data_IF_795646869890
#
_entry.id   IF_795646869890
#
_cell.length_a   1.000
_cell.length_b   1.000
_cell.length_c   1.000
_cell.angle_alpha   90.00
_cell.angle_beta   90.00
_cell.angle_gamma   90.00
#
_symmetry.space_group_name_H-M   'P 1'
#
loop_
_entity.id
_entity.type
_entity.pdbx_description
1 polymer ?
#
# COMPACT_ATOMS: atom_id res chain seq x y z
N UNK A 1 2.17 9.83 -11.95
CA UNK A 1 3.75 9.60 -11.05
C UNK A 1 4.56 9.74 -12.04
N UNK A 2 5.86 10.45 -11.98
CA UNK A 2 7.05 10.78 -12.14
C UNK A 2 7.48 9.54 -13.07
N UNK A 3 8.50 9.79 -14.14
CA UNK A 3 9.27 8.33 -14.45
C UNK A 3 10.35 8.07 -13.39
N UNK A 4 10.36 8.37 -12.24
CA UNK A 4 11.51 8.21 -11.26
C UNK A 4 11.19 6.92 -10.30
N UNK A 5 9.82 6.92 -10.27
CA UNK A 5 9.33 5.50 -9.44
C UNK A 5 9.91 4.54 -9.67
N UNK A 6 9.78 3.97 -11.34
CA UNK A 6 10.54 2.67 -11.42
C UNK A 6 11.93 2.47 -11.46
N UNK A 7 13.00 3.56 -11.40
CA UNK A 7 14.02 3.47 -11.09
C UNK A 7 14.46 3.69 -9.45
N UNK A 8 13.69 3.85 -8.71
CA UNK A 8 14.00 3.72 -7.36
C UNK A 8 13.25 2.47 -7.09
N UNK A 9 12.30 2.07 -7.62
CA UNK A 9 12.00 0.47 -6.91
C UNK A 9 12.93 -0.69 -7.47
N UNK A 10 13.66 0.15 -9.08
CA UNK A 10 14.82 -0.77 -9.38
C UNK A 10 15.70 -0.99 -8.29
N UNK A 11 16.33 -0.08 -7.90
CA UNK A 11 17.98 0.11 -6.98
C UNK A 11 17.13 -1.08 -5.65
N UNK A 12 16.25 -1.14 -5.51
CA UNK A 12 15.86 -2.16 -4.53
C UNK A 12 15.42 -3.89 -4.95
N UNK A 13 14.79 -3.77 -6.16
CA UNK A 13 14.69 -5.11 -7.08
C UNK A 13 15.64 -5.54 -7.37
N UNK A 14 16.44 -4.87 -7.88
CA UNK A 14 17.71 -5.19 -8.98
C UNK A 14 17.12 -6.17 -9.80
N UNK A 15 18.04 -7.29 -10.68
CA UNK A 15 17.34 -7.74 -11.70
C UNK A 15 16.37 -8.63 -11.47
N UNK A 16 15.79 -8.56 -10.71
CA UNK A 16 14.38 -9.64 -10.63
C UNK A 16 13.22 -9.33 -11.34
N UNK A 17 12.89 -8.50 -11.92
CA UNK A 17 12.06 -8.07 -12.82
C UNK A 17 12.63 -7.23 -14.12
N UNK A 18 12.45 -7.25 -15.05
CA UNK A 18 13.14 -6.49 -16.48
C UNK A 18 12.43 -5.12 -16.12
N UNK A 19 13.55 -4.10 -16.33
CA UNK A 19 12.64 -2.46 -16.11
C UNK A 19 11.90 -2.11 -16.91
N UNK A 20 11.48 -2.34 -18.31
CA UNK A 20 10.54 -2.12 -19.30
C UNK A 20 8.51 -2.82 -18.28
N UNK A 21 9.48 -4.22 -17.81
CA UNK A 21 8.18 -4.64 -16.80
C UNK A 21 7.43 -4.12 -15.77
N UNK A 22 8.48 -3.62 -15.05
CA UNK A 22 8.74 -2.87 -14.06
C UNK A 22 8.25 -1.38 -13.57
N UNK A 23 8.38 -0.30 -15.05
CA UNK A 23 7.82 0.85 -15.59
C UNK A 23 6.41 0.34 -15.94
N UNK A 24 6.27 -0.71 -16.53
CA UNK A 24 4.31 -0.83 -17.01
C UNK A 24 3.76 -1.01 -15.75
N UNK A 25 3.85 -1.99 -14.68
CA UNK A 25 3.39 -2.46 -13.53
C UNK A 25 3.43 -0.94 -12.32
N UNK A 26 4.19 -0.17 -12.99
CA UNK A 26 4.19 1.12 -11.22
C UNK A 26 3.49 2.01 -12.56
N UNK A 27 3.04 2.03 -13.74
CA UNK A 27 2.30 3.06 -14.30
C UNK A 27 0.44 2.21 -14.05
N UNK A 28 0.37 1.27 -13.69
CA UNK A 28 -0.81 0.27 -13.67
C UNK A 28 -1.00 0.39 -12.21
N UNK A 29 -0.14 0.93 -11.72
CA UNK A 29 -0.53 0.69 -10.02
C UNK A 29 -0.84 2.28 -9.49
N UNK A 30 0.42 3.34 -9.82
CA UNK A 30 0.39 4.48 -9.96
C UNK A 30 -0.30 5.14 -10.82
N UNK A 31 -1.37 5.10 -11.61
CA UNK A 31 -2.70 6.00 -12.16
C UNK A 31 -3.68 6.98 -11.78
N UNK A 32 -2.77 7.42 -10.54
CA UNK A 32 -3.25 8.61 -10.24
C UNK A 32 -1.87 9.99 -9.48
N UNK A 33 -2.75 11.06 -9.36
CA UNK A 33 -1.18 11.80 -8.65
C UNK A 33 -0.74 12.01 -7.47
N UNK A 34 0.13 12.49 -7.16
CA UNK A 34 0.31 12.91 -5.47
C UNK A 34 0.60 14.61 -5.24
N UNK A 35 -0.28 15.55 -5.91
CA UNK A 35 0.45 16.66 -5.87
C UNK A 35 0.78 17.31 -4.67
N UNK A 36 1.90 18.20 -4.33
CA UNK A 36 2.13 19.19 -3.64
C UNK A 36 1.25 19.82 -3.61
N UNK A 37 0.34 20.70 -2.39
CA UNK A 37 -0.77 21.42 -2.44
C UNK A 37 -0.12 22.82 -1.35
N UNK A 38 0.42 23.92 -1.61
CA UNK A 38 0.39 24.95 -1.04
C UNK A 38 -1.02 25.08 0.02
N UNK A 39 -0.49 25.24 1.57
CA UNK A 39 -1.35 25.62 2.43
C UNK A 39 -1.33 27.04 2.85
N UNK A 40 0.51 26.88 3.23
CA UNK A 40 0.89 28.16 4.00
C UNK A 40 1.85 28.49 3.02
N UNK A 41 2.64 30.04 3.04
CA UNK A 41 3.65 30.58 2.65
C UNK A 41 4.74 29.30 2.84
N UNK A 42 5.03 28.98 3.78
CA UNK A 42 6.08 27.84 3.42
C UNK A 42 6.14 26.40 4.40
N UNK A 43 4.52 26.12 4.01
CA UNK A 43 3.92 25.06 4.21
C UNK A 43 3.11 24.27 3.32
N UNK A 44 3.23 23.38 2.77
CA UNK A 44 2.67 22.16 2.02
C UNK A 44 2.05 21.13 2.12
N UNK A 45 0.85 20.39 1.15
CA UNK A 45 0.37 19.49 1.62
C UNK A 45 0.89 18.38 0.49
N UNK A 46 1.11 17.32 1.16
CA UNK A 46 1.53 16.37 -0.27
C UNK A 46 -0.04 15.08 -0.12
N UNK A 47 -0.82 15.46 -1.14
CA UNK A 47 -2.13 14.90 -0.86
C UNK A 47 -1.76 13.49 -1.46
N UNK A 48 -1.93 12.85 -0.69
CA UNK A 48 -1.82 11.23 -1.33
C UNK A 48 -3.66 9.97 -1.39
N UNK A 49 -4.22 11.09 -1.62
CA UNK A 49 -5.54 10.74 -1.58
C UNK A 49 -6.50 11.21 -2.81
N UNK A 50 -6.16 11.22 -3.53
CA UNK A 50 -6.30 10.60 -5.37
C UNK A 50 -6.09 9.24 -5.63
N UNK A 51 -6.00 8.39 -4.85
CA UNK A 51 -6.44 7.07 -5.88
C UNK A 51 -7.52 6.58 -5.18
N UNK A 52 -8.11 5.35 -5.86
CA UNK A 52 -9.29 4.66 -5.74
C UNK A 52 -10.03 4.55 -4.66
N UNK A 53 -9.53 4.68 -3.57
CA UNK A 53 -9.83 4.29 -2.14
C UNK A 53 -9.55 6.17 -1.32
N UNK A 54 -9.28 6.96 -1.76
CA UNK A 54 -8.96 8.60 -1.03
C UNK A 54 -8.17 8.11 0.32
N UNK A 55 -7.03 7.13 -0.19
CA UNK A 55 -5.96 6.76 0.92
C UNK A 55 -4.43 6.86 0.10
N UNK A 56 -3.36 7.01 0.69
CA UNK A 56 -2.28 7.07 0.24
C UNK A 56 -1.79 5.32 0.34
N UNK A 57 -2.90 4.25 0.72
CA UNK A 57 -2.82 3.21 1.03
C UNK A 57 -3.10 2.24 -0.32
N UNK A 58 -3.66 3.54 -1.05
CA UNK A 58 -3.42 2.87 -2.50
C UNK A 58 -2.24 2.59 -3.33
N UNK A 59 -1.40 3.15 -2.96
CA UNK A 59 -0.15 3.04 -3.34
C UNK A 59 0.82 1.71 -3.33
N UNK A 60 0.95 1.63 -2.08
CA UNK A 60 1.58 0.21 -1.78
C UNK A 60 0.12 -0.58 -2.24
N UNK A 61 -1.07 -0.77 -2.03
CA UNK A 61 -1.71 -2.08 -2.42
C UNK A 61 -1.86 -2.11 -3.59
N UNK A 62 -1.73 -1.18 -4.76
CA UNK A 62 -2.04 -1.74 -6.09
C UNK A 62 -0.82 -1.91 -6.77
N UNK A 63 0.58 -1.39 -6.06
CA UNK A 63 1.93 -2.07 -6.84
C UNK A 63 2.06 -3.74 -6.08
N UNK A 64 1.64 -3.90 -4.61
CA UNK A 64 1.65 -4.96 -4.05
C UNK A 64 0.85 -6.17 -5.60
N UNK A 65 -0.28 -5.92 -5.84
CA UNK A 65 -1.35 -6.66 -6.39
C UNK A 65 -0.50 -6.30 -8.09
N UNK A 66 0.37 -5.42 -8.64
CA UNK A 66 1.11 -5.34 -9.60
C UNK A 66 2.34 -6.68 -9.15
N UNK A 67 2.86 -6.58 -8.30
CA UNK A 67 3.87 -7.59 -7.97
C UNK A 67 3.21 -9.14 -7.92
N UNK A 68 2.52 -9.38 -7.07
CA UNK A 68 1.83 -10.59 -6.46
C UNK A 68 1.24 -11.31 -8.21
N UNK A 69 0.59 -10.81 -8.69
CA UNK A 69 0.25 -11.52 -10.20
C UNK A 69 1.19 -11.40 -11.22
N UNK A 70 2.58 -10.50 -11.20
CA UNK A 70 3.85 -11.58 -11.47
C UNK A 70 4.48 -12.65 -10.80
N UNK A 71 4.70 -12.30 -9.79
CA UNK A 71 4.99 -13.65 -9.17
C UNK A 71 4.32 -15.21 -9.01
N UNK A 72 3.02 -14.87 -8.71
CA UNK A 72 2.21 -16.36 -8.55
C UNK A 72 1.44 -16.52 -10.04
N UNK A 73 1.80 -15.64 -11.14
CA UNK A 73 0.81 -15.80 -12.02
C UNK A 73 -0.38 -16.63 -11.79
N UNK A 74 -0.95 -17.32 -12.35
CA UNK A 74 -2.53 -18.13 -12.57
C UNK A 74 -2.28 -18.69 -11.09
N UNK A 75 -1.39 -18.93 -9.85
CA UNK A 75 -1.63 -20.00 -8.76
C UNK A 75 -2.88 -19.24 -8.03
N UNK A 76 -3.75 -19.85 -6.99
CA UNK A 76 -4.27 -19.55 -6.29
C UNK A 76 -3.52 -18.98 -5.35
N UNK A 77 -4.57 -17.05 -4.89
CA UNK A 77 -3.60 -16.91 -3.81
C UNK A 77 -4.83 -16.43 -2.85
N UNK A 78 -4.58 -16.48 -1.24
CA UNK A 78 -5.64 -15.77 -0.73
C UNK A 78 -4.86 -15.09 0.59
N UNK A 79 -5.50 -13.62 0.06
CA UNK A 79 -4.74 -12.10 0.98
C UNK A 79 -5.56 -12.06 2.04
N UNK A 80 -4.76 -12.57 2.97
CA UNK A 80 -5.90 -12.08 4.29
C UNK A 80 -5.32 -11.00 5.11
N UNK A 81 -5.35 -10.04 5.43
CA UNK A 81 -5.34 -8.96 5.96
C UNK A 81 -6.37 -8.39 7.17
N UNK A 82 -5.66 -7.58 8.04
CA UNK A 82 -6.24 -6.64 9.28
C UNK A 82 -6.30 -5.57 9.05
N UNK A 83 -8.06 -4.54 9.21
CA UNK A 83 -7.46 -3.14 8.93
C UNK A 83 -8.78 -2.32 10.39
N UNK A 84 -7.91 -1.26 10.14
CA UNK A 84 -8.92 -0.06 11.45
C UNK A 84 -9.26 0.48 10.21
N UNK A 85 -9.31 0.26 8.93
CA UNK A 85 -10.29 1.33 7.94
C UNK A 85 -9.89 0.85 6.77
N UNK A 86 -8.70 2.28 6.08
CA UNK A 86 -8.62 2.28 4.93
C UNK A 86 -7.53 1.15 3.93
N UNK A 87 -7.06 0.52 5.14
CA UNK A 87 -5.79 -0.54 4.69
C UNK A 87 -6.75 -1.46 3.79
N UNK A 88 -7.93 -1.72 4.40
CA UNK A 88 -8.87 -2.93 3.86
C UNK A 88 -9.75 -2.39 2.50
N UNK A 89 -10.19 -1.29 2.39
CA UNK A 89 -10.08 -0.63 1.08
C UNK A 89 -9.21 -0.58 0.09
N UNK A 90 -8.05 -0.10 0.01
CA UNK A 90 -6.37 -0.42 -0.67
C UNK A 90 -6.54 -1.57 -1.16
N UNK A 91 -6.66 -2.39 -0.24
CA UNK A 91 -6.39 -3.80 -0.32
C UNK A 91 -7.66 -4.58 -1.35
N UNK A 92 -8.94 -4.31 -0.86
CA UNK A 92 -9.79 -5.20 -1.92
C UNK A 92 -9.82 -4.20 -3.12
N UNK A 93 -9.63 -3.05 -3.12
CA UNK A 93 -9.97 -2.30 -4.57
C UNK A 93 -8.82 -2.80 -5.30
N UNK A 94 -7.70 -2.70 -4.92
CA UNK A 94 -6.00 -3.38 -5.65
C UNK A 94 -6.39 -4.93 -6.19
N UNK A 95 -6.64 -5.87 -5.68
CA UNK A 95 -6.63 -7.70 -5.84
C UNK A 95 -8.81 -7.56 -6.30
N UNK A 96 -9.42 -6.49 -6.30
CA UNK A 96 -10.89 -6.35 -6.88
C UNK A 96 -10.61 -7.53 -8.40
N UNK A 97 -11.76 -8.57 -8.64
CA UNK A 97 -11.62 -8.91 -9.74
C UNK A 97 -10.65 -9.87 -10.23
N UNK A 98 -9.87 -9.99 -9.50
CA UNK A 98 -8.22 -10.98 -9.87
C UNK A 98 -8.76 -12.60 -10.05
N UNK A 99 -9.11 -13.18 -10.94
CA UNK A 99 -9.43 -14.24 -11.08
C UNK A 99 -8.44 -15.68 -9.86
N UNK A 100 -7.30 -15.37 -9.93
CA UNK A 100 -6.79 -16.73 -8.65
C UNK A 100 -6.58 -15.93 -7.51
N UNK A 101 -7.28 -14.55 -6.95
CA UNK A 101 -6.98 -14.15 -5.83
C UNK A 101 -8.41 -13.73 -5.14
N UNK A 102 -7.99 -14.84 -3.96
CA UNK A 102 -9.10 -14.09 -2.59
C UNK A 102 -9.14 -13.33 -1.79
N UNK A 103 -9.58 -12.33 -1.29
CA UNK A 103 -9.23 -11.56 -0.24
C UNK A 103 -10.16 -11.75 0.89
N UNK A 104 -9.74 -11.81 2.01
CA UNK A 104 -10.44 -11.97 3.54
C UNK A 104 -9.82 -10.43 4.19
N UNK A 105 -11.17 -9.88 4.89
CA UNK A 105 -10.82 -8.49 5.17
C UNK A 105 -11.26 -8.63 7.11
N UNK A 106 -10.07 -8.77 7.67
CA UNK A 106 -10.76 -8.75 8.83
C UNK A 106 -10.57 -7.45 9.27
N UNK A 107 -11.64 -6.75 10.14
CA UNK A 107 -11.57 -5.47 10.61
C UNK A 107 -12.45 -5.52 12.12
N UNK A 108 -12.31 -4.50 12.96
CA UNK A 108 -13.13 -4.15 14.49
C UNK A 108 -14.65 -3.92 14.57
N UNK A 109 -15.62 -4.63 14.75
CA UNK A 109 -16.78 -4.29 14.18
C UNK A 109 -16.91 -3.10 14.95
N UNK A 110 -17.94 -2.33 14.31
CA UNK A 110 -18.46 -0.95 15.03
C UNK A 110 -16.95 0.11 15.23
N UNK A 111 -15.81 0.19 14.77
CA UNK A 111 -14.68 0.38 15.45
C UNK A 111 -14.01 1.27 14.08
N UNK A 112 -14.78 1.60 13.16
CA UNK A 112 -14.34 2.15 11.61
C UNK A 112 -15.62 2.90 11.46
N UNK A 113 -14.93 3.89 10.48
CA UNK A 113 -16.39 5.23 10.17
C UNK A 113 -17.43 4.15 8.91
N UNK A 114 -18.59 4.64 9.03
CA UNK A 114 -19.68 4.17 7.71
C UNK A 114 -18.70 4.09 6.53
N UNK A 115 -18.23 5.32 6.15
CA UNK A 115 -18.12 5.21 4.71
C UNK A 115 -16.68 4.51 4.56
N UNK A 116 -15.62 4.26 5.29
CA UNK A 116 -14.13 3.41 5.43
C UNK A 116 -15.04 1.85 5.04
N UNK A 117 -16.22 1.47 5.81
CA UNK A 117 -16.48 -0.04 6.16
C UNK A 117 -17.41 -0.05 4.72
N UNK A 118 -18.13 1.04 4.24
CA UNK A 118 -18.67 0.71 2.90
C UNK A 118 -17.55 0.95 1.91
N UNK A 119 -16.94 1.16 1.70
CA UNK A 119 -16.22 1.43 0.68
C UNK A 119 -14.94 0.23 0.12
N UNK A 120 -15.13 -0.89 1.54
CA UNK A 120 -14.77 -2.65 0.96
C UNK A 120 -15.43 -3.65 1.66
N UNK A 121 -16.56 -3.44 2.33
CA UNK A 121 -18.01 -4.48 2.92
C UNK A 121 -18.61 -4.38 2.00
N UNK A 122 -18.89 -3.55 0.45
CA UNK A 122 -20.00 -3.91 -0.41
C UNK A 122 -19.42 -4.11 -2.31
N UNK A 123 -18.06 -4.88 -1.87
CA UNK A 123 -18.09 -5.05 -2.98
C UNK A 123 -18.11 -6.33 -3.35
N UNK A 124 -18.79 -7.30 -2.84
CA UNK A 124 -18.87 -8.56 -2.83
C UNK A 124 -17.47 -9.34 -4.02
N UNK A 125 -17.56 -10.17 -4.58
CA UNK A 125 -17.16 -11.09 -5.49
C UNK A 125 -15.99 -12.08 -5.15
N UNK A 126 -14.33 -11.46 -5.09
CA UNK A 126 -14.06 -11.91 -4.61
C UNK A 126 -13.37 -12.22 -3.06
N UNK A 127 -14.14 -10.63 -2.66
CA UNK A 127 -14.05 -9.94 -1.24
C UNK A 127 -14.95 -10.49 -0.31
N UNK A 128 -14.06 -10.94 0.53
CA UNK A 128 -14.81 -11.30 1.72
C UNK A 128 -14.48 -10.39 2.87
N UNK A 129 -15.11 -9.94 3.70
CA UNK A 129 -15.23 -9.22 4.91
C UNK A 129 -15.67 -9.89 5.98
N UNK A 130 -15.00 -9.51 6.79
CA UNK A 130 -15.36 -10.07 8.48
C UNK A 130 -15.20 -9.06 9.67
N UNK A 131 -16.50 -9.11 10.35
CA UNK A 131 -16.17 -8.09 11.27
C UNK A 131 -16.02 -8.55 12.29
N UNK A 132 -14.87 -8.88 13.22
CA UNK A 132 -14.60 -8.92 14.22
C UNK A 132 -14.94 -8.42 15.52
N UNK A 133 -15.38 -9.22 16.45
CA UNK A 133 -15.77 -8.70 17.78
C UNK A 133 -14.85 -8.47 18.91
N UNK A 134 -14.10 -7.11 18.68
CA UNK A 134 -13.17 -6.84 18.73
C UNK A 134 -12.68 -5.69 18.72
N UNK A 135 -10.96 -5.45 18.79
CA UNK A 135 -10.01 -4.18 18.62
C UNK A 135 -9.31 -4.58 17.53
N UNK A 136 -8.67 -3.33 16.83
CA UNK A 136 -7.66 -4.12 15.76
C UNK A 136 -6.77 -4.68 16.13
N UNK A 137 -6.33 -4.55 17.18
CA UNK A 137 -4.95 -6.10 18.11
C UNK A 137 -5.58 -7.23 17.69
N UNK A 138 -6.88 -7.49 17.99
CA UNK A 138 -7.41 -8.69 18.10
C UNK A 138 -7.66 -9.33 16.73
N UNK A 139 -7.97 -8.21 15.30
CA UNK A 139 -7.97 -8.90 14.34
C UNK A 139 -6.66 -9.33 13.92
N UNK A 140 -5.39 -8.15 13.91
CA UNK A 140 -4.37 -8.38 13.94
C UNK A 140 -3.22 -10.22 14.37
N UNK A 141 -4.01 -10.48 15.58
CA UNK A 141 -3.51 -11.67 16.22
C UNK A 141 -3.86 -12.55 15.61
N UNK A 142 -5.49 -12.45 15.09
CA UNK A 142 -6.05 -12.99 14.55
C UNK A 142 -4.88 -13.34 12.87
N UNK A 143 -4.97 -12.44 12.28
CA UNK A 143 -3.97 -12.82 10.81
C UNK A 143 -2.48 -13.58 11.23
N UNK A 144 -1.94 -13.04 12.25
CA UNK A 144 -0.80 -14.17 12.77
C UNK A 144 -0.88 -15.06 12.91
N UNK A 145 -2.24 -15.43 13.64
CA UNK A 145 -2.21 -16.98 14.30
C UNK A 145 -1.94 -17.78 12.70
N UNK A 146 -3.47 -17.06 12.17
CA UNK A 146 -3.41 -17.48 10.43
C UNK A 146 -1.88 -18.28 9.91
N UNK A 147 -0.87 -17.49 10.04
CA UNK A 147 0.47 -17.16 9.60
C UNK A 147 1.31 -18.64 10.20
N UNK A 148 0.71 -18.24 11.58
CA UNK A 148 1.67 -19.91 12.01
C UNK A 148 1.16 -20.83 11.80
N UNK A 149 -0.20 -21.53 11.22
CA UNK A 149 -0.93 -22.72 10.85
C UNK A 149 -0.37 -22.76 9.64
N UNK A 150 0.94 -23.76 9.43
CA UNK A 150 1.54 -24.23 7.81
C UNK A 150 -0.01 -25.26 7.38
N UNK A 151 -0.74 -25.74 7.83
CA UNK A 151 -1.82 -26.74 7.02
C UNK A 151 -2.69 -25.43 6.49
N UNK A 152 -2.85 -24.44 7.45
CA UNK A 152 -3.92 -23.23 6.50
C UNK A 152 -3.12 -22.74 5.69
N UNK A 153 -1.59 -22.41 5.52
CA UNK A 153 -0.75 -21.68 4.94
C UNK A 153 -0.91 -22.42 3.53
N UNK A 154 -0.88 -23.53 3.39
CA UNK A 154 -0.49 -24.77 2.21
C UNK A 154 -1.84 -24.79 1.18
N UNK A 155 -2.95 -25.02 2.31
CA UNK A 155 -3.81 -24.96 1.48
C UNK A 155 -4.78 -23.90 0.83
N UNK A 156 -4.55 -22.58 1.35
CA UNK A 156 -5.09 -21.36 1.33
C UNK A 156 -4.46 -21.11 0.50
N UNK A 157 -3.00 -21.00 -0.12
CA UNK A 157 -1.92 -20.34 -0.66
C UNK A 157 -1.90 -18.81 0.30
N UNK A 158 -1.71 -18.75 1.26
CA UNK A 158 -1.98 -17.57 2.09
C UNK A 158 -1.17 -16.57 2.19
N UNK A 159 -1.09 -15.52 1.96
CA UNK A 159 -0.23 -13.99 2.18
C UNK A 159 -0.93 -12.75 2.58
N UNK A 160 -0.52 -12.00 2.72
CA UNK A 160 -0.79 -10.79 3.68
C UNK A 160 -0.30 -9.30 2.67
N UNK A 161 -0.95 -8.60 3.03
CA UNK A 161 -1.16 -6.91 2.34
C UNK A 161 -0.95 -6.33 3.80
N UNK A 162 -0.47 -6.20 4.61
CA UNK A 162 -0.07 -5.53 5.90
C UNK A 162 0.98 -5.05 5.34
N UNK A 163 1.97 -4.21 6.58
CA UNK A 163 2.80 -3.31 6.24
C UNK A 163 4.10 -4.23 5.93
N UNK A 164 4.11 -5.26 6.83
CA UNK A 164 4.87 -6.65 6.66
C UNK A 164 5.64 -6.86 5.22
N UNK A 165 4.63 -6.70 4.40
CA UNK A 165 5.07 -7.20 3.12
C UNK A 165 6.05 -5.89 2.37
N UNK A 166 7.31 -6.42 2.34
CA UNK A 166 7.89 -5.27 1.26
C UNK A 166 7.41 -3.97 0.19
N UNK A 167 6.72 -4.85 -0.49
CA UNK A 167 6.28 -4.22 -1.84
C UNK A 167 5.61 -2.89 -1.42
N UNK A 168 4.74 -3.07 -0.31
CA UNK A 168 3.97 -1.75 0.48
C UNK A 168 4.97 -0.98 0.66
N UNK A 169 6.05 -0.86 1.37
CA UNK A 169 7.09 0.04 2.03
C UNK A 169 7.50 0.48 0.99
N UNK A 170 8.14 -0.17 -0.62
CA UNK A 170 8.89 0.36 -0.79
C UNK A 170 8.24 0.93 -1.99
N UNK A 171 6.93 0.64 -2.49
CA UNK A 171 5.98 1.73 -2.98
C UNK A 171 5.76 3.36 -2.62
N UNK A 172 5.95 3.13 -1.41
CA UNK A 172 5.79 4.37 -0.87
C UNK A 172 6.72 5.14 -0.49
N UNK A 173 8.29 4.76 -0.88
CA UNK A 173 9.41 5.51 -1.07
C UNK A 173 8.97 6.57 -2.50
N UNK A 174 8.44 6.00 -3.32
CA UNK A 174 8.72 6.83 -4.58
C UNK A 174 7.59 8.36 -4.22
N UNK A 175 6.64 8.12 -3.54
CA UNK A 175 5.89 9.77 -3.60
C UNK A 175 6.62 10.71 -2.83
N UNK A 176 7.75 10.32 -1.90
CA UNK A 176 8.92 11.48 -1.21
C UNK A 176 9.26 11.76 -2.38
N UNK A 177 9.59 11.37 -3.28
CA UNK A 177 10.84 11.91 -3.94
C UNK A 177 10.18 12.71 -5.16
N UNK A 178 8.19 12.40 -5.46
CA UNK A 178 7.49 12.81 -6.27
C UNK A 178 7.57 14.26 -5.13
N UNK A 179 7.30 14.49 -3.95
CA UNK A 179 7.21 15.83 -3.55
C UNK A 179 7.90 16.69 -3.77
N UNK A 180 9.37 15.76 -3.35
CA UNK A 180 10.76 16.70 -3.87
C UNK A 180 10.52 17.35 -5.17
N UNK A 181 10.69 16.29 -6.20
CA UNK A 181 10.34 17.04 -7.30
C UNK A 181 9.31 18.54 -7.96
N UNK A 182 8.45 18.41 -6.80
CA UNK A 182 7.47 19.51 -7.08
C UNK A 182 7.84 21.13 -6.74
N UNK A 183 8.74 20.68 -5.38
CA UNK A 183 9.17 21.69 -4.88
C UNK A 183 10.83 22.62 -5.74
N UNK A 184 10.49 24.49 -5.66
CA UNK A 184 11.65 24.59 -6.00
C UNK A 184 12.92 24.36 -5.08
N UNK A 185 14.15 24.57 -6.09
CA UNK A 185 15.32 24.32 -5.62
C UNK A 185 15.59 24.72 -3.78
N UNK A 186 15.65 26.24 -3.71
CA UNK A 186 16.03 26.69 -2.35
C UNK A 186 15.06 25.80 -1.49
N UNK A 187 13.53 25.47 -1.66
CA UNK A 187 13.27 24.91 -0.80
C UNK A 187 13.66 23.27 -0.44
N UNK A 188 14.09 22.88 -1.09
CA UNK A 188 14.94 21.01 -1.40
C UNK A 188 16.00 20.94 -0.29
N UNK A 189 17.05 22.25 0.23
CA UNK A 189 17.48 21.90 1.19
C UNK A 189 17.47 22.05 2.94
N UNK A 190 16.26 22.84 3.10
CA UNK A 190 15.87 22.85 4.18
C UNK A 190 14.31 22.18 4.29
N UNK A 191 14.17 21.21 3.63
CA UNK A 191 12.73 20.04 3.72
C UNK A 191 12.46 19.96 5.43
N UNK A 192 11.36 20.46 5.47
CA UNK A 192 11.12 19.41 6.73
C UNK A 192 9.88 18.58 6.42
N UNK A 193 9.65 17.35 6.65
CA UNK A 193 8.27 16.75 6.46
C UNK A 193 7.85 16.10 7.76
N UNK A 194 6.03 16.30 8.24
CA UNK A 194 5.70 15.97 9.24
C UNK A 194 4.93 14.48 8.42
N UNK A 195 4.26 13.10 9.23
CA UNK A 195 4.07 12.08 9.12
C UNK A 195 2.77 11.84 9.94
N UNK A 196 1.84 11.81 9.46
CA UNK A 196 1.00 11.38 11.12
C UNK A 196 1.02 9.61 10.97
N UNK A 197 2.03 9.58 11.67
CA UNK A 197 2.07 7.49 12.15
C UNK A 197 1.11 7.06 12.97
N UNK A 198 0.84 6.20 12.75
CA UNK A 198 0.37 4.80 13.41
C UNK A 198 1.38 4.00 13.23
N UNK A 199 0.87 2.74 12.35
CA UNK A 199 1.87 1.83 12.85
C UNK A 199 3.51 1.74 11.76
N UNK A 200 3.89 3.13 11.78
CA UNK A 200 5.41 3.85 11.71
C UNK A 200 5.72 3.40 9.66
N UNK A 201 4.87 2.58 8.81
CA UNK A 201 5.84 2.40 7.77
C UNK A 201 5.80 3.21 6.45
N UNK A 202 5.06 4.83 6.66
CA UNK A 202 5.29 5.68 5.93
C UNK A 202 6.60 6.34 6.47
N UNK A 203 6.44 6.75 7.81
CA UNK A 203 7.65 7.42 7.93
C UNK A 203 8.98 6.46 7.58
N UNK A 204 9.28 5.36 8.07
CA UNK A 204 9.95 4.18 7.40
C UNK A 204 10.51 4.60 6.31
N UNK A 205 9.33 4.56 5.05
CA UNK A 205 8.96 5.22 3.77
C UNK A 205 9.88 6.33 3.54
N UNK A 206 9.75 7.36 4.29
CA UNK A 206 10.38 8.72 4.11
C UNK A 206 11.72 8.31 4.33
N UNK A 207 12.38 7.81 5.10
CA UNK A 207 13.79 7.65 6.03
C UNK A 207 14.98 6.74 4.79
N UNK A 208 13.94 5.62 4.56
CA UNK A 208 14.76 5.18 3.47
C UNK A 208 14.88 5.93 2.16
N UNK A 209 13.53 7.01 1.96
CA UNK A 209 13.91 7.82 0.77
C UNK A 209 15.41 8.72 0.94
N UNK A 210 15.14 9.46 2.09
CA UNK A 210 16.63 9.74 2.64
C UNK A 210 17.89 9.18 2.17
N UNK A 211 17.82 8.02 2.75
CA UNK A 211 19.06 7.28 2.76
C UNK A 211 19.66 6.91 1.47
N UNK A 212 18.99 7.02 -0.04
CA UNK A 212 19.15 7.24 -1.18
C UNK A 212 19.64 7.65 -1.60
N UNK A 213 19.44 9.24 -0.73
CA UNK A 213 20.13 10.69 -1.29
C UNK A 213 21.23 10.91 -0.40
N UNK A 214 21.40 10.64 0.57
CA UNK A 214 22.20 10.64 1.60
C UNK A 214 23.85 9.82 1.27
N UNK A 215 24.22 9.42 0.07
CA UNK A 215 25.52 8.55 -0.19
C UNK A 215 26.25 9.78 -1.05
#
# INVERSE_FOLDING_TARGET
MSPAAPKILSAFIGDEIPPEQLEARVRAAFAFPAPVKQVEPDVGCLELFHGPTLAFKDFGGRFMAQMLTHISGDKPVTILTATSGDTGAAVAHAFYGLKNVRVVILYPKGKISPLQEKLFCTLGGNIETVAIDGDFDACQALVKQAFDDEELKVALGLNSANSINISRLLAQICYYFEAVAQLPQEARNQLVVSVPSGNFGDLTAGLLAKSLVCR
#
